data_IF_557533057931
#
_entry.id   IF_557533057931
#
_cell.length_a   1.000
_cell.length_b   1.000
_cell.length_c   1.000
_cell.angle_alpha   90.00
_cell.angle_beta   90.00
_cell.angle_gamma   90.00
#
_symmetry.space_group_name_H-M   'P 1'
#
loop_
_entity.id
_entity.type
_entity.pdbx_description
1 polymer ?
#
# COMPACT_ATOMS: atom_id res chain seq x y z
N UNK A 1 46.01 11.67 -13.03
CA UNK A 1 46.28 12.14 -11.69
C UNK A 1 45.20 12.71 -11.33
N UNK A 2 44.36 11.69 -10.66
CA UNK A 2 42.87 12.40 -9.65
C UNK A 2 43.43 12.71 -8.95
N UNK A 3 43.05 14.38 -8.41
CA UNK A 3 43.07 14.73 -7.22
C UNK A 3 41.76 14.39 -6.18
N UNK A 4 42.09 14.18 -4.61
CA UNK A 4 41.25 13.51 -3.95
C UNK A 4 40.99 15.02 -3.28
N UNK A 5 40.20 15.31 -3.29
CA UNK A 5 39.30 16.73 -2.39
C UNK A 5 39.18 16.51 -1.38
N UNK A 6 40.16 16.52 -0.43
CA UNK A 6 40.54 17.00 1.08
C UNK A 6 39.15 17.89 1.63
N UNK A 7 38.44 16.97 2.17
CA UNK A 7 37.28 17.20 3.50
C UNK A 7 38.02 18.57 4.10
N UNK A 8 37.43 19.35 4.33
CA UNK A 8 37.80 20.51 5.27
C UNK A 8 37.98 20.65 6.60
N UNK A 9 39.00 20.73 7.76
CA UNK A 9 39.12 20.75 8.92
C UNK A 9 37.96 20.96 9.50
N UNK A 10 36.77 21.54 8.75
CA UNK A 10 35.71 22.08 9.66
C UNK A 10 34.72 20.98 9.81
N UNK A 11 34.35 20.51 8.46
CA UNK A 11 33.95 19.00 8.23
C UNK A 11 33.97 17.97 9.19
N UNK A 12 35.48 18.03 9.21
CA UNK A 12 36.10 16.73 10.29
C UNK A 12 36.42 16.74 11.59
N UNK A 13 35.79 18.28 11.95
CA UNK A 13 35.59 18.30 13.31
C UNK A 13 34.07 18.45 13.64
N UNK A 14 33.11 18.78 12.44
CA UNK A 14 31.49 18.53 12.82
C UNK A 14 31.46 16.75 12.93
N UNK A 15 32.03 15.96 12.21
CA UNK A 15 32.08 14.73 12.60
C UNK A 15 31.96 14.04 13.40
N UNK A 16 33.51 14.64 14.25
CA UNK A 16 34.61 14.54 15.30
C UNK A 16 33.22 14.26 15.96
N UNK A 17 32.31 15.69 16.70
CA UNK A 17 31.46 16.06 17.58
C UNK A 17 30.25 15.29 17.42
N UNK A 18 29.93 15.08 16.03
CA UNK A 18 28.85 14.36 15.92
C UNK A 18 28.19 13.05 16.33
N UNK A 19 29.69 12.23 16.82
CA UNK A 19 30.75 10.39 16.37
C UNK A 19 30.15 10.98 18.40
N UNK A 20 30.72 12.34 18.72
CA UNK A 20 30.81 11.85 20.13
C UNK A 20 29.08 12.69 21.27
N UNK A 21 28.75 12.98 20.43
CA UNK A 21 27.32 13.27 20.86
C UNK A 21 26.21 12.95 20.89
N UNK A 22 26.31 11.55 19.34
CA UNK A 22 25.55 10.29 19.75
C UNK A 22 26.12 9.15 20.70
N UNK A 23 24.48 9.49 21.58
CA UNK A 23 24.75 8.11 22.71
C UNK A 23 25.36 7.09 21.95
N UNK A 24 25.93 5.84 22.38
CA UNK A 24 25.69 4.85 21.99
C UNK A 24 24.46 4.04 21.88
N UNK A 25 24.10 3.87 21.24
CA UNK A 25 22.85 2.98 21.02
C UNK A 25 22.36 2.21 22.30
N UNK A 26 20.99 2.07 22.70
CA UNK A 26 20.88 1.36 24.30
C UNK A 26 21.10 -0.19 23.94
N UNK A 27 21.50 -0.67 25.11
CA UNK A 27 21.51 -2.38 24.74
C UNK A 27 20.41 -2.51 24.37
N UNK A 28 20.27 -3.17 23.31
CA UNK A 28 19.13 -4.08 23.23
C UNK A 28 18.78 -4.89 23.78
N UNK A 29 18.00 -5.21 24.92
CA UNK A 29 17.57 -6.18 25.40
C UNK A 29 17.21 -7.30 24.54
N UNK A 30 18.00 -8.00 24.49
CA UNK A 30 17.81 -9.33 23.60
C UNK A 30 17.19 -10.37 23.90
N UNK A 31 16.14 -10.30 23.82
CA UNK A 31 14.65 -11.08 23.94
C UNK A 31 15.32 -12.31 22.72
N UNK A 32 16.37 -13.02 23.07
CA UNK A 32 16.16 -14.35 22.29
C UNK A 32 14.67 -14.45 21.69
N UNK A 33 15.11 -14.36 20.15
CA UNK A 33 13.98 -15.30 19.51
C UNK A 33 14.44 -16.82 19.86
N UNK A 34 12.99 -17.14 20.24
CA UNK A 34 12.81 -18.44 21.09
C UNK A 34 12.56 -19.09 19.44
N UNK A 35 13.70 -20.15 19.40
CA UNK A 35 13.69 -21.77 18.62
C UNK A 35 12.71 -21.45 17.46
N UNK A 36 13.43 -22.06 16.38
CA UNK A 36 12.30 -22.12 15.22
C UNK A 36 11.58 -22.88 14.73
N UNK A 37 10.32 -23.38 15.94
CA UNK A 37 9.05 -24.43 16.20
C UNK A 37 8.16 -23.48 16.06
N UNK A 38 7.41 -23.00 15.29
CA UNK A 38 5.86 -22.47 14.67
C UNK A 38 6.10 -20.64 14.39
N UNK A 39 6.68 -20.02 13.89
CA UNK A 39 6.15 -18.74 13.23
C UNK A 39 4.67 -18.91 12.34
N UNK A 40 3.37 -18.47 13.11
CA UNK A 40 2.05 -18.52 12.19
C UNK A 40 2.60 -18.40 10.75
N UNK A 41 1.92 -18.81 9.72
CA UNK A 41 2.31 -17.77 8.32
C UNK A 41 1.08 -16.55 8.32
N UNK A 42 1.76 -15.59 7.95
CA UNK A 42 0.82 -14.51 8.21
C UNK A 42 1.68 -12.93 7.18
N UNK A 43 0.75 -12.46 6.54
CA UNK A 43 0.96 -11.48 5.79
C UNK A 43 1.89 -10.71 6.29
N UNK A 44 2.90 -10.27 6.09
CA UNK A 44 3.67 -9.34 6.44
C UNK A 44 4.18 -8.06 5.92
N UNK A 45 3.60 -6.93 6.44
CA UNK A 45 2.95 -5.46 6.43
C UNK A 45 4.45 -4.39 7.15
N UNK A 46 5.06 -3.67 5.98
CA UNK A 46 6.26 -2.74 6.56
C UNK A 46 5.84 -2.17 5.59
N UNK A 47 5.86 -0.77 6.80
CA UNK A 47 5.76 0.90 5.93
C UNK A 47 5.43 1.76 7.45
N UNK A 48 4.76 3.03 7.13
CA UNK A 48 4.48 3.97 7.99
C UNK A 48 3.17 3.67 9.06
N UNK A 49 3.28 4.33 10.42
CA UNK A 49 2.21 4.18 11.01
C UNK A 49 2.13 5.76 11.25
N UNK A 50 1.08 6.56 11.34
CA UNK A 50 1.22 8.03 11.32
C UNK A 50 0.03 8.54 12.51
N UNK A 51 0.19 9.72 13.14
CA UNK A 51 -0.68 10.27 13.72
C UNK A 51 -1.42 11.43 12.49
N UNK A 52 -2.13 11.38 12.21
CA UNK A 52 -3.46 12.26 11.45
C UNK A 52 -4.01 13.37 12.16
N UNK A 53 -3.50 14.38 12.32
CA UNK A 53 -4.62 15.85 12.76
C UNK A 53 -5.37 16.62 11.75
N UNK A 54 -6.58 16.32 11.76
CA UNK A 54 -7.64 17.16 11.42
C UNK A 54 -7.92 18.52 11.66
N UNK A 55 -8.17 19.61 11.65
CA UNK A 55 -9.08 20.69 11.42
C UNK A 55 -9.56 21.12 10.91
N UNK A 56 -10.67 21.38 11.95
CA UNK A 56 -11.95 22.21 11.03
C UNK A 56 -12.33 22.89 11.62
N UNK A 57 -12.35 24.35 10.99
CA UNK A 57 -12.08 25.52 11.47
C UNK A 57 -13.67 26.06 11.20
N UNK A 58 -14.39 26.71 12.34
CA UNK A 58 -16.01 26.95 11.75
C UNK A 58 -16.31 28.09 11.08
N UNK A 59 -15.40 28.59 11.15
CA UNK A 59 -14.68 30.36 10.01
C UNK A 59 -13.75 30.14 9.46
N UNK A 60 -13.86 30.56 8.29
CA UNK A 60 -12.26 31.00 7.28
C UNK A 60 -11.46 31.30 8.19
N UNK A 61 -9.98 31.03 8.29
CA UNK A 61 -8.83 31.85 9.10
C UNK A 61 -8.42 32.56 8.67
N UNK A 62 -8.14 33.52 9.78
CA UNK A 62 -7.38 34.51 9.19
C UNK A 62 -6.28 34.58 9.56
N UNK A 63 -5.05 35.31 8.45
CA UNK A 63 -3.41 34.54 8.99
C UNK A 63 -3.27 35.69 10.42
N UNK A 64 -2.57 34.93 11.36
CA UNK A 64 -1.83 35.43 12.58
C UNK A 64 -3.25 35.64 13.61
N UNK A 65 -4.58 34.79 13.16
CA UNK A 65 -5.26 34.71 14.46
C UNK A 65 -5.83 33.18 14.21
N UNK A 66 -6.19 32.79 15.76
CA UNK A 66 -6.74 31.77 16.15
C UNK A 66 -8.40 32.10 15.97
N UNK A 67 -9.13 31.07 15.36
CA UNK A 67 -10.78 30.76 14.89
C UNK A 67 -11.29 29.21 15.84
N UNK A 68 -12.40 29.27 16.52
CA UNK A 68 -12.89 28.48 16.68
C UNK A 68 -13.27 27.25 16.01
N UNK A 69 -13.14 25.74 16.12
CA UNK A 69 -13.03 25.23 15.37
C UNK A 69 -12.92 23.42 15.76
N UNK A 70 -13.25 22.74 15.41
CA UNK A 70 -12.98 20.80 15.67
C UNK A 70 -11.46 20.75 15.14
N UNK A 71 -10.97 19.43 16.03
CA UNK A 71 -9.76 19.20 15.85
C UNK A 71 -9.77 17.45 16.54
N UNK A 72 -9.77 16.70 15.41
CA UNK A 72 -9.29 15.39 15.58
C UNK A 72 -8.25 14.36 14.97
N UNK A 73 -7.75 13.69 16.04
CA UNK A 73 -6.74 12.98 16.15
C UNK A 73 -7.02 11.62 15.78
N UNK A 74 -6.66 10.89 14.07
CA UNK A 74 -7.03 10.10 13.40
C UNK A 74 -5.67 9.32 13.37
N UNK A 75 -5.57 7.64 13.90
CA UNK A 75 -4.56 6.55 13.17
C UNK A 75 -4.57 7.05 11.73
N UNK A 76 -3.38 6.85 11.23
CA UNK A 76 -3.34 7.13 9.57
C UNK A 76 -1.60 5.98 9.45
N UNK A 77 -1.64 5.92 8.19
CA UNK A 77 -0.16 6.04 7.53
C UNK A 77 -0.38 4.82 6.68
N UNK A 78 -0.14 4.91 5.60
CA UNK A 78 -0.82 3.66 4.45
C UNK A 78 -0.41 2.39 4.77
N UNK A 79 0.92 1.73 5.32
CA UNK A 79 0.75 0.40 5.35
C UNK A 79 -0.09 0.13 7.04
N UNK A 80 0.01 1.18 7.89
CA UNK A 80 -1.30 1.32 9.32
C UNK A 80 -2.00 0.87 8.55
N UNK A 81 -2.93 1.49 7.52
CA UNK A 81 -3.97 1.55 7.20
C UNK A 81 -4.50 -0.07 6.60
N UNK A 82 -3.67 -0.05 5.63
CA UNK A 82 -3.62 -1.57 4.94
C UNK A 82 -3.65 -2.76 5.75
N UNK A 83 -2.87 -2.62 7.17
CA UNK A 83 -2.80 -3.81 8.07
C UNK A 83 -4.06 -3.36 9.13
N UNK A 84 -4.63 -2.49 9.40
CA UNK A 84 -5.68 -2.78 10.06
C UNK A 84 -7.12 -3.06 9.31
N UNK A 85 -7.51 -2.98 8.36
CA UNK A 85 -7.95 -3.29 7.32
C UNK A 85 -8.13 -4.60 7.03
N UNK A 86 -6.85 -5.49 6.67
CA UNK A 86 -6.13 -6.75 6.39
C UNK A 86 -7.31 -7.94 7.82
N UNK A 87 -6.62 -6.85 9.07
CA UNK A 87 -6.95 -7.45 10.43
C UNK A 87 -8.58 -7.49 10.76
N UNK A 88 -9.39 -6.17 10.44
CA UNK A 88 -10.83 -5.96 10.65
C UNK A 88 -11.39 -6.98 9.20
N UNK A 89 -10.47 -7.09 8.18
CA UNK A 89 -11.51 -8.90 7.55
C UNK A 89 -11.51 -10.32 7.82
N UNK A 90 -10.32 -9.90 8.93
CA UNK A 90 -10.65 -11.54 9.79
C UNK A 90 -9.08 -12.28 9.72
N UNK A 91 -7.91 -11.26 8.60
CA UNK A 91 -7.04 -11.62 8.75
C UNK A 91 -5.37 -11.34 9.60
N UNK A 92 -4.92 -11.98 10.49
CA UNK A 92 -3.87 -11.03 11.28
C UNK A 92 -2.69 -11.04 10.70
N UNK A 93 -2.33 -9.66 10.25
CA UNK A 93 -0.91 -8.99 9.21
C UNK A 93 -0.28 -9.23 10.95
N UNK A 94 1.10 -9.48 10.30
CA UNK A 94 2.74 -8.77 11.53
C UNK A 94 3.13 -7.30 10.88
N UNK A 95 3.03 -6.58 11.68
CA UNK A 95 3.56 -5.17 10.94
C UNK A 95 4.92 -5.27 11.25
N UNK A 96 5.43 -4.12 10.62
CA UNK A 96 7.15 -3.78 11.10
C UNK A 96 6.98 -2.27 10.67
N UNK A 97 7.15 -1.34 11.36
CA UNK A 97 7.59 -0.29 11.23
C UNK A 97 7.92 0.28 12.27
N UNK A 98 8.18 1.99 12.92
CA UNK A 98 8.33 2.80 13.40
C UNK A 98 8.12 3.65 13.87
N UNK A 99 7.79 3.98 15.47
CA UNK A 99 7.03 5.01 15.95
C UNK A 99 8.06 5.79 16.94
N UNK A 100 8.03 7.12 17.00
CA UNK A 100 8.79 7.94 18.84
C UNK A 100 8.47 7.16 19.90
N UNK A 101 9.35 7.10 20.75
CA UNK A 101 8.33 7.37 22.28
C UNK A 101 8.35 8.75 22.61
N UNK A 102 7.48 9.04 22.10
CA UNK A 102 6.18 10.22 22.23
C UNK A 102 4.85 9.74 22.16
N UNK A 103 4.20 10.93 22.57
CA UNK A 103 2.70 11.04 23.07
C UNK A 103 1.89 10.51 21.55
N UNK A 104 2.45 11.10 20.27
CA UNK A 104 1.88 10.14 18.97
C UNK A 104 2.17 8.82 18.45
N UNK A 105 3.48 8.58 19.12
CA UNK A 105 3.34 7.33 19.33
C UNK A 105 2.82 6.21 20.44
N UNK A 106 2.01 6.60 21.78
CA UNK A 106 1.33 5.99 22.40
C UNK A 106 0.45 5.71 22.15
N UNK A 107 -0.30 6.93 21.36
CA UNK A 107 -1.60 6.98 20.91
C UNK A 107 -1.74 5.73 19.81
N UNK A 108 -0.70 5.80 19.01
CA UNK A 108 -0.87 4.71 18.24
C UNK A 108 -0.76 3.28 18.58
N UNK A 109 0.05 3.28 19.55
CA UNK A 109 0.58 1.52 19.78
C UNK A 109 -0.63 1.10 20.63
N UNK A 110 -1.18 2.40 21.80
CA UNK A 110 -2.40 2.09 22.92
C UNK A 110 -3.75 1.15 21.37
N UNK A 111 -3.87 2.15 20.38
CA UNK A 111 -4.90 1.59 19.83
C UNK A 111 -4.48 0.13 18.97
N UNK A 112 -3.62 0.01 18.62
CA UNK A 112 -3.07 -1.13 18.06
C UNK A 112 -3.22 -2.33 19.40
N UNK A 113 -2.60 -2.65 19.99
CA UNK A 113 -2.78 -3.24 21.15
C UNK A 113 -4.43 -3.80 21.52
N UNK A 114 -5.07 -2.57 21.90
CA UNK A 114 -6.54 -2.08 21.95
C UNK A 114 -7.04 -3.03 20.85
N UNK A 115 -7.03 -3.39 19.64
CA UNK A 115 -7.69 -4.17 18.45
C UNK A 115 -6.84 -5.79 18.43
N UNK A 116 -5.86 -5.69 19.44
CA UNK A 116 -5.63 -6.73 19.65
C UNK A 116 -4.47 -7.40 18.31
N UNK A 117 -3.63 -6.24 17.96
CA UNK A 117 -2.60 -6.79 16.75
C UNK A 117 -1.54 -6.71 17.17
N UNK A 118 -0.65 -7.32 17.21
CA UNK A 118 1.01 -7.64 17.62
C UNK A 118 1.72 -6.41 17.64
N UNK A 119 2.91 -6.22 18.42
CA UNK A 119 3.73 -4.42 18.09
C UNK A 119 4.80 -5.41 18.27
N UNK A 120 4.90 -6.22 18.02
CA UNK A 120 6.61 -6.60 18.42
C UNK A 120 7.32 -6.59 17.25
N UNK A 121 6.64 -5.70 15.96
CA UNK A 121 7.48 -5.52 14.79
C UNK A 121 7.66 -4.02 15.08
N UNK A 122 6.84 -3.54 15.55
CA UNK A 122 7.13 -2.16 15.97
C UNK A 122 8.02 -1.36 16.40
N UNK A 123 9.34 -1.03 16.11
CA UNK A 123 10.77 0.18 16.88
C UNK A 123 10.00 1.10 17.73
N UNK A 124 10.17 1.21 18.86
CA UNK A 124 9.81 2.49 19.17
C UNK A 124 11.32 3.25 19.50
N UNK A 125 11.41 4.60 19.30
CA UNK A 125 13.04 5.01 19.25
C UNK A 125 12.42 6.73 20.14
N UNK A 126 13.56 6.42 20.91
CA UNK A 126 13.41 8.16 21.96
C UNK A 126 14.43 9.43 21.13
N UNK A 127 13.74 10.09 21.14
CA UNK A 127 14.40 11.35 20.45
C UNK A 127 14.19 11.12 18.93
N UNK A 128 13.20 10.57 18.96
CA UNK A 128 12.30 10.92 17.30
C UNK A 128 11.05 10.93 17.54
N UNK A 129 10.65 11.79 16.46
CA UNK A 129 9.54 12.63 16.45
C UNK A 129 8.49 11.26 15.48
N UNK A 130 7.44 10.73 16.36
CA UNK A 130 6.28 9.85 15.26
C UNK A 130 5.79 10.46 14.64
N UNK A 131 5.71 10.21 13.20
CA UNK A 131 5.04 10.75 11.99
C UNK A 131 4.16 10.93 12.25
N UNK A 132 3.62 12.65 12.19
CA UNK A 132 2.76 12.91 12.13
C UNK A 132 2.47 14.09 10.87
N UNK A 133 1.16 14.27 10.44
CA UNK A 133 0.56 14.53 9.52
C UNK A 133 -0.48 16.25 10.41
N UNK A 134 -0.30 16.86 9.56
CA UNK A 134 -1.50 18.22 9.73
C UNK A 134 -1.98 18.87 9.02
N UNK A 135 -3.71 18.28 8.80
CA UNK A 135 -4.08 19.17 8.01
C UNK A 135 -5.62 19.71 8.38
N UNK A 136 -5.48 21.37 7.56
CA UNK A 136 -6.16 21.94 7.71
C UNK A 136 -7.49 21.99 6.70
N UNK A 137 -8.97 21.72 7.04
CA UNK A 137 -9.76 22.04 5.76
C UNK A 137 -10.66 22.89 6.20
N UNK A 138 -11.27 23.57 5.06
CA UNK A 138 -12.52 24.30 5.14
C UNK A 138 -13.66 23.66 5.92
N UNK A 139 -14.63 24.75 5.60
CA UNK A 139 -16.26 24.58 5.70
C UNK A 139 -16.72 23.34 4.96
N UNK A 140 -16.45 23.29 3.50
CA UNK A 140 -16.94 21.95 2.33
C UNK A 140 -15.78 20.82 2.61
N UNK A 141 -14.93 20.69 3.82
CA UNK A 141 -13.62 19.61 3.98
C UNK A 141 -13.14 19.61 2.47
N UNK A 142 -12.21 20.73 2.12
CA UNK A 142 -11.81 21.08 1.39
C UNK A 142 -10.23 20.95 1.94
N UNK A 143 -8.77 20.81 1.45
CA UNK A 143 -7.45 20.97 2.37
C UNK A 143 -7.30 22.48 2.13
N UNK A 144 -6.93 23.30 3.07
CA UNK A 144 -6.39 24.38 2.51
C UNK A 144 -5.13 24.53 3.02
N UNK A 145 -4.39 23.48 4.22
CA UNK A 145 -3.26 23.67 4.19
C UNK A 145 -2.90 21.98 5.31
N UNK A 146 -1.59 21.75 4.59
CA UNK A 146 -0.70 20.67 5.04
C UNK A 146 0.33 20.47 5.66
N UNK A 147 0.85 20.18 6.85
CA UNK A 147 2.06 19.95 6.78
C UNK A 147 2.18 18.10 7.69
N UNK A 148 3.65 17.96 7.04
CA UNK A 148 4.09 16.27 7.24
C UNK A 148 5.28 16.23 7.45
N UNK A 149 5.68 15.75 8.84
CA UNK A 149 6.43 15.52 9.21
C UNK A 149 6.82 14.02 9.69
N UNK A 150 7.31 13.65 8.49
CA UNK A 150 6.86 11.84 8.05
C UNK A 150 7.99 11.36 7.89
N UNK A 151 9.50 11.63 8.46
CA UNK A 151 10.75 11.61 8.13
C UNK A 151 11.12 10.00 8.96
N UNK A 152 10.36 9.86 9.93
CA UNK A 152 11.15 8.61 11.03
C UNK A 152 11.20 7.54 10.05
N UNK A 153 10.19 7.18 9.42
CA UNK A 153 9.76 5.60 8.66
C UNK A 153 11.01 5.40 7.69
N UNK A 154 11.79 6.39 6.73
CA UNK A 154 12.67 6.36 6.29
C UNK A 154 13.82 6.23 6.61
N UNK A 155 14.50 7.51 7.77
CA UNK A 155 15.04 7.34 8.43
C UNK A 155 15.97 6.35 9.80
N UNK A 156 14.75 5.53 10.25
CA UNK A 156 15.19 4.90 11.30
C UNK A 156 14.85 2.98 11.09
N UNK A 157 13.59 3.17 10.26
CA UNK A 157 13.50 1.67 10.14
C UNK A 157 14.53 1.06 8.82
N UNK A 158 15.16 0.86 9.54
CA UNK A 158 16.57 0.29 8.77
C UNK A 158 16.55 -1.05 8.39
N UNK A 159 17.31 -1.33 7.45
CA UNK A 159 17.80 -2.77 7.06
C UNK A 159 17.68 -4.00 8.02
N UNK A 160 18.60 -3.30 9.11
CA UNK A 160 18.85 -4.15 10.50
C UNK A 160 17.81 -4.83 10.90
N UNK A 161 16.60 -3.83 11.01
CA UNK A 161 15.88 -3.97 12.06
C UNK A 161 14.66 -5.00 11.53
N UNK A 162 14.49 -4.93 10.20
CA UNK A 162 13.54 -5.62 9.12
C UNK A 162 14.35 -6.94 9.23
N UNK A 163 15.70 -7.19 9.20
CA UNK A 163 16.18 -8.04 9.16
C UNK A 163 16.34 -9.26 10.40
N UNK A 164 15.47 -8.60 11.29
CA UNK A 164 15.37 -9.71 12.57
C UNK A 164 14.21 -9.81 12.51
N UNK A 165 12.90 -9.95 11.67
CA UNK A 165 12.05 -10.45 11.47
C UNK A 165 11.72 -11.23 10.20
N UNK A 166 13.18 -11.73 9.52
CA UNK A 166 13.50 -12.30 8.37
C UNK A 166 12.63 -13.79 8.53
N UNK A 167 12.19 -14.80 9.72
CA UNK A 167 11.44 -15.86 9.89
C UNK A 167 10.15 -15.90 9.34
N UNK A 168 9.49 -14.43 9.83
CA UNK A 168 7.87 -14.10 9.75
C UNK A 168 8.35 -13.45 8.22
N UNK A 169 9.18 -12.52 7.44
CA UNK A 169 9.34 -12.84 6.10
C UNK A 169 9.00 -13.87 5.34
N UNK A 170 9.80 -15.02 5.74
CA UNK A 170 10.31 -15.89 4.90
C UNK A 170 9.06 -16.93 5.07
N UNK A 171 8.09 -16.65 6.08
CA UNK A 171 6.91 -17.90 6.25
C UNK A 171 5.70 -16.80 5.74
N UNK A 172 5.90 -15.98 5.33
CA UNK A 172 4.42 -15.06 4.69
C UNK A 172 3.88 -15.50 3.63
N UNK A 173 2.84 -15.42 3.35
CA UNK A 173 2.05 -15.78 2.47
C UNK A 173 2.37 -14.34 0.93
N UNK A 174 2.56 -13.14 1.89
CA UNK A 174 2.73 -12.04 0.46
C UNK A 174 3.68 -11.20 2.11
N UNK A 175 4.43 -10.75 1.37
CA UNK A 175 5.28 -9.36 1.68
C UNK A 175 4.59 -7.77 1.10
N UNK A 176 3.98 -6.87 2.01
CA UNK A 176 3.83 -5.55 1.45
C UNK A 176 4.45 -4.72 2.06
N UNK A 177 4.72 -3.43 0.99
CA UNK A 177 5.76 -2.71 1.86
C UNK A 177 4.91 -1.49 0.73
N UNK A 178 5.29 -0.60 1.78
CA UNK A 178 5.24 0.89 1.58
C UNK A 178 6.50 1.54 0.69
N UNK A 179 5.85 2.75 -0.21
CA UNK A 179 7.30 3.61 -0.34
C UNK A 179 7.42 4.77 0.65
N UNK A 180 7.18 4.55 2.06
CA UNK A 180 8.10 5.32 3.13
C UNK A 180 8.99 4.73 3.53
N UNK A 181 9.83 3.64 3.07
CA UNK A 181 10.89 2.73 3.29
C UNK A 181 11.88 3.76 2.58
N UNK A 182 12.95 3.83 3.29
CA UNK A 182 14.35 3.87 2.18
C UNK A 182 14.69 3.01 1.48
N UNK A 183 15.31 3.61 0.01
CA UNK A 183 15.70 2.55 -0.98
C UNK A 183 16.38 0.98 -0.22
N UNK A 184 17.08 1.48 0.57
CA UNK A 184 18.21 0.51 0.94
C UNK A 184 17.41 -0.89 2.01
N UNK A 185 15.81 -0.34 2.85
CA UNK A 185 14.99 -0.62 3.37
C UNK A 185 14.16 -1.76 2.57
N UNK A 186 13.39 -0.72 1.42
CA UNK A 186 12.81 -1.35 0.21
C UNK A 186 13.46 -2.85 -0.34
N UNK A 187 14.74 -2.49 -0.50
CA UNK A 187 15.75 -3.58 -1.33
C UNK A 187 16.45 -4.49 -0.29
N UNK A 188 16.51 -4.19 1.15
CA UNK A 188 16.80 -5.46 1.85
C UNK A 188 15.31 -6.63 2.33
N UNK A 189 13.86 -5.65 2.47
CA UNK A 189 12.87 -6.59 2.72
C UNK A 189 12.85 -7.36 1.14
N UNK A 190 13.19 -6.39 -0.10
CA UNK A 190 12.58 -7.64 -1.20
C UNK A 190 13.73 -8.64 -1.27
N UNK A 191 14.99 -8.69 -1.27
CA UNK A 191 16.30 -9.81 -1.15
C UNK A 191 15.52 -10.89 -0.32
N UNK A 192 14.89 -9.90 1.34
CA UNK A 192 14.77 -11.71 1.80
C UNK A 192 13.33 -12.45 1.45
N UNK A 193 12.36 -11.40 0.90
CA UNK A 193 10.97 -12.24 0.49
C UNK A 193 11.72 -12.81 -0.88
N UNK A 194 12.42 -12.47 -1.50
CA UNK A 194 12.68 -13.23 -2.90
C UNK A 194 13.59 -14.46 -2.84
N UNK A 195 14.12 -14.64 -1.42
CA UNK A 195 15.20 -15.87 -1.41
C UNK A 195 14.51 -16.61 -0.58
N UNK A 196 12.77 -16.34 -0.10
CA UNK A 196 11.79 -17.34 0.23
C UNK A 196 10.92 -17.63 -0.78
N UNK A 197 10.94 -17.22 -2.09
CA UNK A 197 9.51 -17.32 -2.90
C UNK A 197 8.22 -16.45 -2.30
N UNK A 198 8.59 -15.70 -1.24
CA UNK A 198 7.57 -14.66 -1.12
C UNK A 198 7.13 -13.91 -1.82
N UNK A 199 5.72 -13.83 -2.47
CA UNK A 199 5.45 -12.57 -3.66
C UNK A 199 5.50 -11.33 -2.81
N UNK A 200 6.06 -10.11 -3.55
CA UNK A 200 6.27 -8.36 -2.88
C UNK A 200 5.09 -7.92 -3.44
N UNK A 201 3.70 -7.11 -2.98
CA UNK A 201 3.39 -5.96 -3.03
C UNK A 201 3.63 -4.78 -2.58
N UNK A 202 3.97 -3.27 -3.77
CA UNK A 202 4.76 -2.47 -3.68
C UNK A 202 3.32 -1.53 -3.19
N UNK A 203 3.33 -0.78 -3.06
CA UNK A 203 2.37 0.41 -2.64
C UNK A 203 3.12 1.86 -2.71
N UNK A 204 3.02 2.57 -4.21
CA UNK A 204 3.52 3.94 -4.42
C UNK A 204 3.77 4.99 -3.43
N UNK A 205 2.87 5.00 -2.39
CA UNK A 205 1.78 6.02 -1.53
C UNK A 205 1.93 7.58 -1.81
N UNK A 206 2.58 7.96 -3.17
CA UNK A 206 2.87 9.40 -3.88
C UNK A 206 3.78 9.36 -5.08
N UNK A 207 3.65 10.32 -5.54
CA UNK A 207 3.91 10.42 -7.21
C UNK A 207 5.21 10.61 -6.88
N UNK A 208 5.77 11.23 -6.25
CA UNK A 208 7.45 11.22 -5.63
C UNK A 208 8.32 10.28 -5.33
N UNK A 209 7.41 9.23 -4.14
CA UNK A 209 7.74 8.58 -3.26
C UNK A 209 7.50 7.42 -4.54
N UNK A 210 6.85 7.51 -5.69
CA UNK A 210 6.56 5.88 -6.75
C UNK A 210 7.97 5.92 -7.41
N UNK A 211 8.75 7.03 -7.51
CA UNK A 211 10.10 6.68 -7.57
C UNK A 211 11.47 5.63 -7.36
N UNK A 212 11.05 5.37 -6.07
CA UNK A 212 11.33 4.04 -5.61
C UNK A 212 11.51 2.69 -6.06
N UNK A 213 10.67 2.46 -6.83
CA UNK A 213 10.39 1.22 -7.76
C UNK A 213 11.76 1.12 -8.33
N UNK A 214 12.50 2.28 -8.55
CA UNK A 214 13.90 1.56 -9.59
C UNK A 214 14.44 0.77 -8.80
N UNK A 215 14.47 0.94 -7.94
CA UNK A 215 15.78 -0.22 -6.88
C UNK A 215 15.24 -1.29 -6.81
N UNK A 216 13.85 -1.65 -7.05
CA UNK A 216 13.15 -2.80 -6.27
C UNK A 216 12.31 -3.80 -7.41
N UNK A 217 12.22 -3.07 -8.99
CA UNK A 217 11.28 -3.82 -9.82
C UNK A 217 10.87 -4.78 -10.30
N UNK A 218 12.28 -5.43 -10.24
CA UNK A 218 12.63 -6.90 -10.47
C UNK A 218 11.71 -8.17 -9.50
N UNK A 219 11.72 -7.32 -8.68
CA UNK A 219 11.14 -8.23 -7.38
C UNK A 219 9.94 -8.29 -7.52
N UNK A 220 9.17 -7.11 -7.45
CA UNK A 220 7.25 -6.74 -7.54
C UNK A 220 6.73 -8.09 -8.11
N UNK A 221 5.90 -8.32 -7.61
CA UNK A 221 4.53 -9.13 -7.95
C UNK A 221 3.63 -8.44 -8.42
N UNK A 222 3.35 -7.52 -7.25
CA UNK A 222 1.98 -6.87 -7.43
C UNK A 222 2.02 -5.45 -6.82
N UNK A 223 1.93 -4.53 -7.66
CA UNK A 223 1.76 -2.66 -7.55
C UNK A 223 0.30 -2.07 -7.64
N UNK A 224 -0.27 -1.21 -6.94
CA UNK A 224 -1.21 -0.55 -7.21
C UNK A 224 -1.42 0.58 -7.03
N UNK A 225 -0.67 1.76 -8.21
CA UNK A 225 -0.44 3.00 -8.54
C UNK A 225 -1.76 3.16 -9.11
N UNK A 226 -2.30 4.91 -8.57
CA UNK A 226 -3.03 5.57 -9.43
C UNK A 226 -2.50 5.86 -10.47
N UNK A 227 -3.54 6.47 -11.66
CA UNK A 227 -3.03 6.96 -12.99
C UNK A 227 -1.86 7.66 -12.85
N UNK A 228 -1.19 8.51 -11.80
CA UNK A 228 -0.37 9.56 -12.17
C UNK A 228 1.01 8.77 -11.11
N UNK A 229 0.79 8.14 -10.04
CA UNK A 229 1.77 6.87 -10.04
C UNK A 229 2.05 6.17 -11.11
N UNK A 230 1.18 5.64 -11.92
CA UNK A 230 1.62 4.67 -12.98
C UNK A 230 2.85 5.53 -13.46
N UNK A 231 2.37 6.50 -13.93
CA UNK A 231 3.13 7.49 -15.07
C UNK A 231 4.56 7.60 -14.40
N UNK A 232 4.50 8.13 -12.87
CA UNK A 232 6.16 8.27 -12.06
C UNK A 232 6.86 7.31 -12.12
N UNK A 233 6.16 6.40 -12.06
CA UNK A 233 6.73 5.04 -11.68
C UNK A 233 7.62 4.15 -13.39
N UNK A 234 6.76 4.98 -14.11
CA UNK A 234 7.30 4.53 -15.79
C UNK A 234 8.84 5.49 -15.73
N UNK A 235 8.37 6.52 -15.52
CA UNK A 235 9.59 7.34 -15.61
C UNK A 235 10.71 7.44 -14.99
N UNK A 236 10.22 6.85 -13.82
CA UNK A 236 11.76 6.36 -13.01
C UNK A 236 12.64 5.04 -13.25
N UNK A 237 12.06 4.47 -14.41
CA UNK A 237 12.72 3.20 -14.58
C UNK A 237 13.31 3.57 -16.26
N UNK A 238 12.60 4.46 -17.09
CA UNK A 238 12.91 4.65 -18.13
C UNK A 238 13.79 6.08 -18.37
N UNK A 239 14.10 6.72 -19.84
CA UNK A 239 14.78 7.76 -19.79
C UNK A 239 13.95 8.92 -19.75
N UNK A 240 14.55 9.98 -19.33
CA UNK A 240 13.80 11.15 -18.60
C UNK A 240 12.20 11.36 -19.40
N UNK A 241 11.55 11.73 -19.16
CA UNK A 241 10.55 12.25 -19.47
C UNK A 241 9.48 11.88 -20.62
N UNK A 242 9.53 10.04 -20.75
CA UNK A 242 9.21 9.63 -21.76
C UNK A 242 7.56 9.50 -21.64
N UNK A 243 6.95 9.47 -20.67
CA UNK A 243 5.90 9.13 -20.45
C UNK A 243 4.83 10.70 -19.95
N UNK A 244 3.82 10.91 -20.63
CA UNK A 244 3.35 12.13 -19.58
C UNK A 244 2.51 11.77 -19.06
N UNK A 245 1.76 12.86 -18.32
CA UNK A 245 0.59 12.91 -16.61
C UNK A 245 -0.66 12.58 -18.14
N UNK A 246 -1.19 12.07 -17.53
CA UNK A 246 -3.20 12.22 -17.95
C UNK A 246 -3.32 13.53 -17.52
N UNK A 247 -3.93 14.06 -18.60
CA UNK A 247 -5.16 15.04 -18.46
C UNK A 247 -6.66 14.67 -18.90
N UNK A 248 -7.16 14.49 -17.86
CA UNK A 248 -8.90 14.41 -18.33
C UNK A 248 -9.49 15.33 -19.00
N UNK A 249 -9.43 14.84 -20.19
CA UNK A 249 -10.86 15.64 -21.26
C UNK A 249 -12.11 15.58 -20.67
N UNK A 250 -12.81 16.23 -21.38
CA UNK A 250 -14.18 16.49 -20.74
C UNK A 250 -14.90 14.95 -21.82
N UNK A 251 -14.90 14.28 -21.11
CA UNK A 251 -15.21 12.85 -21.63
C UNK A 251 -16.62 13.05 -21.69
N UNK A 252 -17.94 12.21 -22.69
CA UNK A 252 -19.04 12.79 -22.64
C UNK A 252 -20.17 11.81 -21.61
N UNK A 253 -19.08 10.28 -20.95
CA UNK A 253 -19.67 9.26 -20.06
C UNK A 253 -18.63 8.91 -19.80
N UNK A 254 -18.77 7.96 -18.43
CA UNK A 254 -18.03 6.92 -18.02
C UNK A 254 -17.08 6.06 -18.98
N UNK A 255 -17.94 5.55 -19.91
CA UNK A 255 -17.57 4.31 -21.03
C UNK A 255 -16.37 4.85 -21.67
N UNK A 256 -16.02 6.37 -22.27
CA UNK A 256 -15.39 7.25 -22.77
C UNK A 256 -14.05 7.33 -21.95
N UNK A 257 -14.57 7.47 -20.91
CA UNK A 257 -13.34 8.27 -19.73
C UNK A 257 -12.61 7.09 -19.77
N UNK A 258 -13.25 5.56 -19.66
CA UNK A 258 -12.49 4.62 -19.05
C UNK A 258 -11.26 3.93 -20.49
N UNK A 259 -12.18 4.27 -21.61
CA UNK A 259 -11.29 3.87 -22.71
C UNK A 259 -10.04 4.98 -23.18
N UNK A 260 -10.25 6.65 -22.85
CA UNK A 260 -9.31 7.17 -22.88
C UNK A 260 -8.00 6.90 -22.08
N UNK A 261 -8.61 6.91 -20.78
CA UNK A 261 -7.52 6.15 -19.59
C UNK A 261 -6.93 4.87 -19.92
N UNK A 262 -7.28 4.02 -20.44
CA UNK A 262 -6.59 3.26 -21.35
C UNK A 262 -5.71 3.64 -22.52
N UNK A 263 -6.11 4.18 -23.51
CA UNK A 263 -5.42 4.34 -24.71
C UNK A 263 -4.00 5.24 -23.94
N UNK A 264 -4.01 5.96 -23.11
CA UNK A 264 -2.99 7.20 -22.59
C UNK A 264 -2.24 6.00 -21.22
N UNK A 265 -2.48 5.41 -20.91
CA UNK A 265 -1.88 4.75 -19.90
C UNK A 265 -1.19 3.09 -20.02
N UNK A 266 -1.80 2.84 -21.29
CA UNK A 266 -1.64 1.16 -21.66
C UNK A 266 -0.16 1.37 -22.14
N UNK A 267 0.28 2.44 -22.51
CA UNK A 267 1.62 2.74 -22.77
C UNK A 267 3.13 2.19 -21.21
N UNK A 268 2.34 2.94 -20.50
CA UNK A 268 2.96 2.73 -19.18
C UNK A 268 3.41 1.68 -18.64
N UNK A 269 1.51 0.94 -18.64
CA UNK A 269 1.66 -0.09 -17.71
C UNK A 269 2.28 -1.49 -18.55
N UNK A 270 2.29 -1.09 -20.14
CA UNK A 270 3.33 -2.26 -20.51
C UNK A 270 4.69 -2.20 -20.48
N UNK A 271 4.78 -1.43 -20.15
CA UNK A 271 6.43 -1.09 -20.19
C UNK A 271 6.96 -1.30 -18.37
N UNK A 272 6.09 -1.31 -17.58
CA UNK A 272 6.49 -1.43 -16.06
C UNK A 272 6.47 -3.28 -16.27
N UNK A 273 5.37 -4.30 -16.85
CA UNK A 273 5.60 -5.60 -17.24
C UNK A 273 6.92 -5.81 -17.82
N UNK A 274 7.28 -4.88 -18.70
CA UNK A 274 8.60 -5.74 -19.41
C UNK A 274 9.40 -4.99 -18.49
N UNK A 275 9.49 -4.50 -17.16
CA UNK A 275 10.75 -4.20 -16.36
C UNK A 275 10.75 -4.84 -15.15
N UNK A 276 9.33 -6.30 -14.99
CA UNK A 276 9.63 -7.47 -14.30
C UNK A 276 8.82 -7.40 -13.29
N UNK A 277 7.90 -6.69 -13.27
CA UNK A 277 6.62 -6.73 -13.05
C UNK A 277 5.64 -7.23 -12.97
N UNK A 278 4.68 -8.39 -12.15
CA UNK A 278 4.11 -9.61 -12.44
C UNK A 278 2.58 -9.22 -13.03
N UNK A 279 2.14 -8.10 -12.00
CA UNK A 279 0.81 -7.47 -12.14
C UNK A 279 0.53 -6.37 -11.63
N UNK A 280 -0.43 -5.28 -12.21
CA UNK A 280 -0.10 -3.91 -12.28
C UNK A 280 -2.04 -3.91 -11.54
N UNK A 281 -2.31 -3.04 -10.60
CA UNK A 281 -3.92 -2.91 -10.40
C UNK A 281 -3.80 -1.40 -10.27
N UNK A 282 -4.06 -0.80 -11.60
CA UNK A 282 -4.31 0.36 -11.18
C UNK A 282 -5.53 1.02 -11.24
N UNK A 283 -5.50 1.83 -10.34
CA UNK A 283 -6.83 2.67 -9.82
C UNK A 283 -7.34 3.89 -10.35
N UNK A 284 -8.11 3.60 -10.66
CA UNK A 284 -8.87 5.03 -11.34
C UNK A 284 -9.85 6.25 -10.41
N UNK A 285 -9.97 6.20 -9.47
CA UNK A 285 -11.03 6.97 -8.57
C UNK A 285 -12.44 5.71 -9.24
N UNK A 286 -13.26 7.04 -9.51
CA UNK A 286 -14.44 6.57 -9.39
C UNK A 286 -14.73 5.57 -11.22
N UNK A 287 -13.73 6.06 -12.00
CA UNK A 287 -13.82 5.48 -13.12
C UNK A 287 -13.28 3.35 -12.82
N UNK A 288 -12.84 3.22 -11.46
CA UNK A 288 -12.59 1.81 -11.21
C UNK A 288 -10.98 1.46 -11.24
N UNK A 289 -10.49 0.46 -11.36
CA UNK A 289 -9.74 -0.47 -11.75
C UNK A 289 -9.16 -1.28 -13.35
N UNK A 290 -7.93 -0.73 -13.53
CA UNK A 290 -7.49 -1.75 -14.58
C UNK A 290 -6.34 -3.08 -13.48
N UNK A 291 -6.55 -3.82 -14.43
CA UNK A 291 -5.36 -5.36 -14.19
C UNK A 291 -5.19 -5.39 -15.24
N UNK A 292 -3.53 -5.58 -15.07
CA UNK A 292 -2.69 -5.54 -16.15
C UNK A 292 -1.91 -6.69 -15.76
N UNK A 293 -1.76 -7.99 -16.62
CA UNK A 293 -0.38 -8.69 -16.60
C UNK A 293 0.18 -9.41 -17.90
N UNK A 294 1.29 -10.10 -17.60
CA UNK A 294 1.35 -10.94 -18.89
C UNK A 294 0.87 -12.31 -19.14
N UNK A 295 0.83 -12.96 -20.16
CA UNK A 295 0.24 -14.50 -20.33
C UNK A 295 1.08 -15.28 -19.44
N UNK A 296 0.91 -15.88 -18.21
CA UNK A 296 0.93 -16.88 -17.67
C UNK A 296 -0.50 -17.51 -16.95
N UNK A 297 -1.11 -18.32 -17.57
CA UNK A 297 -2.43 -18.78 -16.71
C UNK A 297 -1.61 -19.86 -15.57
N UNK A 298 -0.69 -20.14 -15.34
CA UNK A 298 0.01 -20.65 -14.44
C UNK A 298 0.19 -19.79 -12.54
N UNK A 299 0.39 -18.18 -13.35
CA UNK A 299 0.75 -17.31 -12.16
C UNK A 299 -0.85 -17.26 -11.25
N UNK A 300 -1.87 -17.28 -12.08
CA UNK A 300 -3.09 -16.98 -12.11
C UNK A 300 -3.57 -18.61 -11.07
N UNK A 301 -3.21 -19.51 -11.37
CA UNK A 301 -3.43 -20.90 -10.56
C UNK A 301 -2.26 -21.21 -9.56
N UNK A 302 -1.22 -21.15 -9.47
CA UNK A 302 -0.18 -21.27 -8.67
C UNK A 302 -0.45 -20.79 -7.15
N UNK A 303 -0.92 -19.54 -7.11
CA UNK A 303 -1.53 -18.92 -5.70
C UNK A 303 -2.35 -19.93 -4.99
N UNK A 304 -2.78 -20.67 -5.31
CA UNK A 304 -3.73 -21.96 -4.58
C UNK A 304 -3.33 -23.11 -3.88
N UNK A 305 -1.37 -22.58 -3.55
CA UNK A 305 -0.65 -23.96 -3.22
C UNK A 305 -0.04 -23.50 -1.67
N UNK A 306 0.05 -22.08 -1.40
CA UNK A 306 -0.03 -21.38 -0.11
C UNK A 306 -0.79 -21.33 0.64
N UNK A 307 -0.63 -21.83 2.02
CA UNK A 307 -1.78 -22.14 2.72
C UNK A 307 -3.40 -21.29 2.71
N UNK A 308 -3.83 -22.05 2.94
CA UNK A 308 -5.25 -21.46 3.51
C UNK A 308 -4.98 -20.41 4.73
N UNK A 309 -4.92 -19.07 4.80
CA UNK A 309 -5.40 -18.21 6.02
C UNK A 309 -6.62 -17.71 6.07
N UNK A 310 -6.84 -17.78 7.18
CA UNK A 310 -8.47 -17.46 8.04
C UNK A 310 -8.75 -15.72 7.05
N UNK A 311 -9.19 -16.25 5.94
CA UNK A 311 -10.22 -15.13 5.62
C UNK A 311 -11.56 -15.14 5.86
N UNK A 312 -12.37 -13.87 6.08
CA UNK A 312 -13.51 -14.06 7.17
C UNK A 312 -14.33 -15.20 6.49
N UNK A 313 -14.32 -16.23 7.29
CA UNK A 313 -15.04 -17.44 6.93
C UNK A 313 -16.91 -16.99 6.13
N UNK A 314 -17.32 -15.80 6.85
CA UNK A 314 -19.02 -15.73 6.39
C UNK A 314 -18.80 -14.94 4.79
N UNK A 315 -17.34 -14.34 4.74
CA UNK A 315 -17.13 -13.60 3.29
C UNK A 315 -16.97 -14.97 2.33
N UNK A 316 -16.06 -15.72 2.79
CA UNK A 316 -15.63 -16.84 2.00
C UNK A 316 -17.36 -18.15 1.25
N UNK A 317 -17.66 -18.05 2.41
CA UNK A 317 -19.22 -18.50 2.08
C UNK A 317 -19.97 -18.21 1.27
N UNK A 318 -20.09 -16.87 1.27
CA UNK A 318 -20.71 -16.34 0.15
C UNK A 318 -20.34 -16.30 -1.00
N UNK A 319 -19.25 -16.01 -1.23
CA UNK A 319 -18.27 -16.25 -2.36
C UNK A 319 -18.23 -17.42 -3.17
N UNK A 320 -18.66 -18.61 -2.29
CA UNK A 320 -18.36 -20.10 -2.59
C UNK A 320 -19.56 -20.29 -3.50
N UNK A 321 -19.68 -20.84 -5.12
CA UNK A 321 -20.80 -21.00 -5.25
C UNK A 321 -21.00 -20.07 -6.49
N UNK A 322 -20.47 -18.82 -6.33
CA UNK A 322 -20.55 -17.75 -7.58
C UNK A 322 -19.64 -17.33 -8.59
N UNK A 323 -18.84 -18.16 -9.00
CA UNK A 323 -17.92 -17.71 -9.53
C UNK A 323 -18.11 -19.08 -11.11
N UNK A 324 -18.35 -17.93 -12.54
CA UNK A 324 -18.06 -18.65 -13.86
C UNK A 324 -16.87 -19.43 -13.83
N UNK A 325 -15.93 -20.16 -13.40
CA UNK A 325 -15.21 -20.93 -13.87
C UNK A 325 -14.59 -20.72 -15.42
N UNK A 326 -15.15 -19.94 -15.94
CA UNK A 326 -15.44 -19.84 -17.26
C UNK A 326 -14.44 -18.20 -17.85
N UNK A 327 -14.27 -17.11 -17.23
CA UNK A 327 -13.51 -16.15 -17.28
C UNK A 327 -12.42 -16.48 -17.95
N UNK A 328 -11.55 -16.94 -16.81
CA UNK A 328 -10.06 -17.39 -17.24
C UNK A 328 -10.20 -18.83 -17.95
N UNK A 329 -11.29 -19.21 -17.62
CA UNK A 329 -11.02 -20.58 -18.61
C UNK A 329 -10.83 -19.91 -20.32
N UNK A 330 -11.71 -19.21 -20.51
CA UNK A 330 -11.87 -19.08 -22.42
C UNK A 330 -10.71 -17.69 -22.52
N UNK A 331 -9.44 -17.92 -21.74
CA UNK A 331 -8.04 -17.30 -22.13
C UNK A 331 -7.52 -18.26 -23.20
N UNK A 332 -6.80 -17.59 -24.38
CA UNK A 332 -5.92 -18.37 -25.10
C UNK A 332 -4.94 -19.54 -24.93
N UNK A 333 -4.78 -20.65 -24.76
CA UNK A 333 -3.74 -21.42 -24.62
C UNK A 333 -2.97 -21.20 -25.23
N UNK A 334 -1.59 -21.02 -24.79
CA UNK A 334 -0.13 -21.20 -25.15
C UNK A 334 0.56 -20.34 -25.90
N UNK A 335 1.47 -19.72 -25.91
CA UNK A 335 2.20 -19.32 -27.23
C UNK A 335 2.83 -18.08 -27.92
N UNK A 336 1.83 -17.04 -27.01
CA UNK A 336 2.44 -15.73 -27.37
C UNK A 336 2.48 -14.88 -26.28
N UNK A 337 3.75 -13.94 -25.91
CA UNK A 337 3.82 -13.00 -24.94
C UNK A 337 2.61 -12.01 -24.93
N UNK A 338 1.50 -12.36 -24.50
CA UNK A 338 0.35 -11.25 -24.55
C UNK A 338 0.48 -10.58 -23.49
N UNK A 339 -0.11 -9.97 -23.62
CA UNK A 339 -0.47 -8.90 -22.05
C UNK A 339 -1.83 -8.38 -22.45
N UNK A 340 -2.46 -8.78 -20.99
CA UNK A 340 -3.81 -9.09 -20.70
C UNK A 340 -4.48 -7.67 -20.12
N UNK A 341 -5.07 -6.80 -20.29
CA UNK A 341 -5.99 -5.70 -18.80
C UNK A 341 -7.39 -6.03 -19.51
N UNK A 342 -8.23 -6.25 -17.84
CA UNK A 342 -9.27 -5.98 -17.76
C UNK A 342 -9.81 -4.74 -16.56
N UNK A 343 -11.01 -4.14 -17.33
CA UNK A 343 -11.21 -3.49 -16.71
C UNK A 343 -12.39 -3.98 -15.55
N UNK A 344 -12.55 -3.26 -14.28
CA UNK A 344 -13.45 -3.47 -12.95
C UNK A 344 -14.11 -2.44 -12.45
N UNK A 345 -15.10 -1.92 -13.30
CA UNK A 345 -16.06 -0.90 -12.66
C UNK A 345 -16.30 -0.78 -10.90
N UNK A 346 -16.35 0.44 -11.17
CA UNK A 346 -16.88 0.27 -9.16
C UNK A 346 -18.81 0.50 -9.43
N UNK A 347 -18.90 0.06 -7.86
CA UNK A 347 -20.22 0.24 -7.55
C UNK A 347 -20.67 1.46 -7.23
N UNK A 348 -21.88 2.21 -7.15
CA UNK A 348 -22.11 3.31 -6.67
C UNK A 348 -21.90 3.46 -5.44
N UNK A 349 -21.27 4.55 -5.01
CA UNK A 349 -21.19 5.03 -3.25
C UNK A 349 -21.77 5.94 -2.95
N UNK A 350 -22.14 6.15 -1.69
CA UNK A 350 -22.27 7.76 -0.70
C UNK A 350 -21.33 8.28 -0.42
N UNK A 351 -20.50 9.01 -1.25
CA UNK A 351 -19.01 9.45 -0.58
C UNK A 351 -19.13 10.26 0.49
N UNK A 352 -18.78 9.98 1.67
CA UNK A 352 -18.39 10.74 3.23
C UNK A 352 -16.74 11.14 3.03
N UNK A 353 -15.94 10.38 2.70
CA UNK A 353 -14.36 10.85 3.03
C UNK A 353 -13.60 9.86 1.85
N UNK A 354 -12.56 10.42 0.77
CA UNK A 354 -11.79 9.64 -0.08
C UNK A 354 -10.52 9.42 0.90
N UNK A 355 -10.58 9.71 1.80
CA UNK A 355 -9.35 9.04 2.87
C UNK A 355 -9.19 7.52 2.96
N UNK A 356 -8.13 7.02 3.24
CA UNK A 356 -8.22 5.75 2.92
C UNK A 356 -8.68 4.44 2.27
N UNK A 357 -9.61 4.91 1.13
CA UNK A 357 -10.04 4.45 0.22
C UNK A 357 -8.85 3.50 -0.63
N UNK A 358 -7.80 4.07 -0.81
CA UNK A 358 -6.66 3.54 -1.81
C UNK A 358 -6.35 1.71 -0.46
N UNK A 359 -6.05 2.35 0.45
CA UNK A 359 -5.71 1.26 1.51
C UNK A 359 -6.57 -0.16 1.95
N UNK A 360 -7.99 0.23 2.00
CA UNK A 360 -8.54 -0.10 1.81
C UNK A 360 -8.92 -1.55 1.00
N UNK A 361 -8.72 -1.00 -0.39
CA UNK A 361 -8.54 -1.50 -1.79
C UNK A 361 -7.33 -2.48 -1.58
N UNK A 362 -6.72 -1.78 -1.47
CA UNK A 362 -5.37 -2.79 -0.96
C UNK A 362 -5.64 -3.61 0.68
N UNK A 363 -5.39 -3.54 1.05
CA UNK A 363 -6.03 -4.55 2.34
C UNK A 363 -7.22 -5.72 2.06
N UNK A 364 -8.04 -5.30 1.37
CA UNK A 364 -9.49 -6.08 0.90
C UNK A 364 -8.72 -6.85 -0.21
N UNK A 365 -7.79 -6.61 -1.22
CA UNK A 365 -7.03 -7.84 -2.28
C UNK A 365 -5.96 -8.32 -1.62
N UNK A 366 -5.39 -7.88 -0.51
CA UNK A 366 -4.40 -8.57 0.02
C UNK A 366 -5.10 -9.92 1.27
N UNK A 367 -6.31 -9.15 1.95
CA UNK A 367 -6.48 -10.69 2.59
C UNK A 367 -7.57 -11.68 1.47
N UNK A 368 -8.19 -11.57 0.62
CA UNK A 368 -8.70 -12.09 -0.41
C UNK A 368 -7.40 -12.69 -0.92
N UNK A 369 -6.34 -12.34 -1.70
CA UNK A 369 -4.82 -13.44 -1.97
C UNK A 369 -4.69 -14.32 -1.12
N UNK A 370 -4.98 -14.01 0.34
CA UNK A 370 -4.11 -14.54 1.49
C UNK A 370 -5.08 -15.67 1.47
N UNK A 371 -6.53 -15.22 1.56
CA UNK A 371 -7.59 -16.55 1.18
C UNK A 371 -7.82 -17.38 0.13
N UNK A 372 -6.92 -17.21 -0.95
CA UNK A 372 -6.35 -18.12 -1.98
C UNK A 372 -7.54 -17.90 -3.06
N UNK A 373 -8.16 -16.89 -2.85
CA UNK A 373 -9.02 -16.31 -4.34
C UNK A 373 -8.18 -15.60 -5.48
N UNK A 374 -8.67 -15.82 -6.50
CA UNK A 374 -8.47 -15.78 -7.86
C UNK A 374 -8.31 -14.18 -8.03
N UNK A 375 -7.38 -13.57 -8.83
CA UNK A 375 -7.40 -12.21 -8.58
C UNK A 375 -8.15 -11.42 -9.12
N UNK A 376 -9.07 -11.53 -9.95
CA UNK A 376 -10.33 -11.06 -10.28
C UNK A 376 -10.98 -11.06 -8.97
N UNK A 377 -11.60 -11.97 -8.50
CA UNK A 377 -11.91 -11.98 -6.99
C UNK A 377 -11.54 -11.04 -6.40
N UNK A 378 -10.16 -11.05 -5.83
CA UNK A 378 -9.43 -10.22 -5.27
C UNK A 378 -9.49 -8.81 -5.37
N UNK A 379 -9.01 -8.21 -6.65
CA UNK A 379 -9.94 -7.27 -7.12
C UNK A 379 -11.13 -6.61 -6.95
N UNK A 380 -11.63 -7.31 -7.29
CA UNK A 380 -14.32 -7.34 -6.97
C UNK A 380 -13.89 -6.76 -5.51
N UNK A 381 -13.33 -7.67 -4.52
CA UNK A 381 -13.10 -7.23 -3.04
C UNK A 381 -13.05 -6.11 -2.66
N UNK A 382 -11.70 -5.56 -3.00
CA UNK A 382 -10.84 -4.93 -2.97
C UNK A 382 -11.22 -3.39 -2.82
N UNK A 383 -12.18 -3.35 -4.62
CA UNK A 383 -12.98 -2.44 -4.64
C UNK A 383 -15.09 -2.10 -3.69
N UNK A 384 -15.11 -3.37 -3.46
CA UNK A 384 -16.19 -3.41 -2.67
C UNK A 384 -15.88 -2.97 -1.05
N UNK A 385 -14.67 -3.37 -0.93
CA UNK A 385 -13.73 -2.96 0.64
C UNK A 385 -13.85 -1.14 0.57
N UNK A 386 -13.07 -1.14 -0.25
CA UNK A 386 -12.44 0.62 -0.98
C UNK A 386 -13.68 1.32 -0.49
N UNK A 387 -15.27 0.82 -1.49
CA UNK A 387 -16.79 1.66 -1.49
C UNK A 387 -17.04 1.53 0.16
N UNK A 388 -16.85 0.49 1.25
CA UNK A 388 -16.95 0.79 2.69
C UNK A 388 -16.44 1.92 3.35
N UNK A 389 -15.05 1.90 2.77
CA UNK A 389 -14.68 2.90 3.34
C UNK A 389 -14.87 4.55 2.69
N UNK A 390 -15.46 4.75 1.27
CA UNK A 390 -15.64 6.35 1.22
C UNK A 390 -16.90 6.21 1.90
N UNK A 391 -17.37 5.34 2.18
CA UNK A 391 -18.94 5.52 2.63
C UNK A 391 -18.96 5.46 4.50
N UNK A 392 -17.87 6.25 4.43
CA UNK A 392 -17.19 6.54 6.43
C UNK A 392 -16.36 7.91 6.87
N UNK A 393 -16.52 7.55 7.79
CA UNK A 393 -15.77 9.36 8.11
C UNK A 393 -14.27 8.92 8.48
N UNK A 394 -14.05 7.38 8.91
CA UNK A 394 -12.73 6.83 9.54
C UNK A 394 -12.22 6.63 8.49
N UNK A 395 -10.83 6.57 8.01
CA UNK A 395 -9.79 6.22 6.92
C UNK A 395 -9.89 4.32 7.07
N UNK A 396 -10.35 3.77 8.07
CA UNK A 396 -10.94 2.37 7.93
C UNK A 396 -12.15 2.13 8.88
N UNK A 397 -13.44 1.52 8.28
CA UNK A 397 -14.45 1.40 8.99
C UNK A 397 -14.46 0.79 9.98
N UNK A 398 -15.08 0.81 11.04
CA UNK A 398 -15.06 0.30 12.41
C UNK A 398 -15.34 -1.77 12.00
N UNK A 399 -16.42 -1.37 11.41
CA UNK A 399 -16.70 -2.83 10.89
C UNK A 399 -17.13 -2.85 9.47
N UNK A 400 -16.72 -4.04 8.65
CA UNK A 400 -17.28 -4.46 7.19
C UNK A 400 -18.11 -5.45 7.72
N UNK A 401 -19.28 -4.82 6.41
CA UNK A 401 -20.41 -6.01 6.37
C UNK A 401 -20.29 -6.63 4.89
N UNK A 402 -19.87 -8.28 5.96
CA UNK A 402 -19.50 -8.98 4.91
C UNK A 402 -20.81 -9.46 3.90
N UNK A 403 -21.85 -9.37 3.54
CA UNK A 403 -22.81 -9.37 2.93
C UNK A 403 -22.62 -7.88 1.89
N UNK A 404 -22.48 -6.88 1.79
CA UNK A 404 -22.65 -6.00 1.30
C UNK A 404 -21.56 -5.96 0.83
N UNK A 405 -19.99 -6.60 1.01
CA UNK A 405 -19.19 -6.59 -0.04
C UNK A 405 -19.24 -7.90 -1.01
N UNK A 406 -19.94 -8.38 -0.42
CA UNK A 406 -19.69 -9.88 -1.47
C UNK A 406 -21.19 -9.61 -2.74
N UNK A 407 -21.70 -8.88 -2.34
CA UNK A 407 -22.91 -8.18 -3.41
C UNK A 407 -22.30 -7.36 -4.15
N UNK A 408 -21.15 -6.18 -3.82
CA UNK A 408 -20.57 -5.69 -4.51
C UNK A 408 -19.57 -5.90 -5.56
N UNK A 409 -18.79 -6.65 -4.48
CA UNK A 409 -17.96 -7.39 -5.45
C UNK A 409 -18.40 -8.27 -6.71
N UNK A 410 -19.51 -9.21 -6.29
CA UNK A 410 -20.29 -9.66 -7.41
C UNK A 410 -20.74 -9.00 -8.38
N UNK A 411 -21.13 -7.86 -8.33
CA UNK A 411 -22.00 -6.55 -9.52
C UNK A 411 -20.91 -5.92 -9.98
N UNK A 412 -19.37 -5.88 -9.51
CA UNK A 412 -18.21 -5.64 -10.03
C UNK A 412 -17.48 -6.64 -10.81
N UNK A 413 -17.28 -7.79 -10.81
CA UNK A 413 -17.04 -8.93 -11.45
C UNK A 413 -18.11 -9.30 -12.75
N UNK A 414 -19.13 -9.05 -12.46
CA UNK A 414 -20.07 -9.40 -13.48
C UNK A 414 -19.88 -8.37 -14.76
N UNK A 415 -19.22 -7.13 -14.20
CA UNK A 415 -19.57 -6.14 -15.07
C UNK A 415 -18.27 -6.05 -15.53
N UNK A 416 -17.16 -6.59 -15.30
CA UNK A 416 -15.54 -6.83 -15.82
C UNK A 416 -15.67 -6.50 -17.35
N UNK A 417 -14.67 -5.93 -18.14
CA UNK A 417 -14.65 -5.77 -19.84
C UNK A 417 -12.98 -6.24 -19.84
N UNK A 418 -12.96 -6.49 -20.75
CA UNK A 418 -11.28 -6.97 -21.52
C UNK A 418 -11.28 -6.27 -22.13
N UNK A 419 -10.05 -5.03 -22.42
CA UNK A 419 -9.31 -4.09 -22.83
C UNK A 419 -8.67 -4.95 -23.91
N UNK A 420 -8.74 -4.25 -25.24
CA UNK A 420 -7.91 -4.26 -26.44
C UNK A 420 -7.42 -3.48 -27.03
N UNK A 421 -5.68 -3.14 -27.22
CA UNK A 421 -5.06 -2.33 -28.14
C UNK A 421 -5.80 -2.30 -29.00
N UNK A 422 -5.93 -1.39 -30.07
CA UNK A 422 -6.17 -1.05 -31.27
C UNK A 422 -5.16 -1.20 -32.08
#
# INVERSE_FOLDING_TARGET
>A
MAEAAASSPALRRMDSIRRHLLPAPPPVLHQNPSSAAGVEPSPVIIGGMVLDIHAKPSMLPQPGTTVPGMVKYISGGVARNIAECICKLGTRPFMISVVGNDMAGDFLLKYWRSAGICTDGILQVNDVTTPIVSNVFDGSGELIAGVASVGAVENFLSPSWINQFRLHISAAPLLMLDANLSPRSLEGACKIAHESGVPVFFEPVSVVKSSRIASIAKYITYTSPNEIELVAMANALSPPQKYNFVKMEQCKNKAEAVEYLFEMLSPSMFFLLKKGIKLLLVTLGSNGVFICCKESTSFMKDQQKSGIMPFSTQLLEKLEGWFPSNMIANLPREGSSRTFVFHLPVVSASVVSLTGAGDCFVGGVISALCGGLDIMQCVAIGIAVAKASVESEANIPDKFCTASIADDAKRTLLSAKRMWCK
#
